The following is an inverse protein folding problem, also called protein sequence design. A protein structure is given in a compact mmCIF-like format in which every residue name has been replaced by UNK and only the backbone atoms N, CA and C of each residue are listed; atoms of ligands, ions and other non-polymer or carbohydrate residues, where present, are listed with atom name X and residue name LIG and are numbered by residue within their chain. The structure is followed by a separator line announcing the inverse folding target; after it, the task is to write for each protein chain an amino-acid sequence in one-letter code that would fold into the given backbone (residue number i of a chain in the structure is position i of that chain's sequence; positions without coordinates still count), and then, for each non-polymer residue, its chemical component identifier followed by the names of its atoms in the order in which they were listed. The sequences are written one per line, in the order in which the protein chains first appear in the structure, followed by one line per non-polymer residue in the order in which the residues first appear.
data_IF_205746591064
#
_entry.id   IF_205746591064
#
_cell.length_a   1.000
_cell.length_b   1.000
_cell.length_c   1.000
_cell.angle_alpha   90.00
_cell.angle_beta   90.00
_cell.angle_gamma   90.00
#
_symmetry.space_group_name_H-M   'P 1'
#
loop_
_entity.id
_entity.type
_entity.pdbx_description
1 polymer ?
#
# COMPACT_ATOMS: atom_id res chain seq x y z
N UNK A 1 5.50 -4.80 -18.34
CA UNK A 1 6.82 -4.15 -17.79
C UNK A 1 6.12 -2.79 -16.83
N UNK A 2 6.74 -2.69 -15.70
CA UNK A 2 5.83 -2.19 -14.61
C UNK A 2 6.91 -1.09 -14.20
N UNK A 3 5.79 -0.07 -14.23
CA UNK A 3 6.22 2.01 -14.35
C UNK A 3 7.16 1.74 -12.87
N UNK A 4 7.96 2.77 -13.04
CA UNK A 4 8.96 2.94 -12.18
C UNK A 4 8.66 3.44 -10.66
N UNK A 5 8.54 2.86 -9.74
CA UNK A 5 7.82 3.41 -8.29
C UNK A 5 8.29 4.06 -8.09
N UNK A 6 7.41 5.27 -8.18
CA UNK A 6 8.02 6.37 -6.50
C UNK A 6 7.49 6.07 -5.24
N UNK A 7 8.65 5.86 -4.92
CA UNK A 7 8.84 5.85 -3.74
C UNK A 7 8.73 6.77 -2.30
N UNK A 8 7.45 6.98 -1.88
CA UNK A 8 7.48 7.60 -0.36
C UNK A 8 8.64 7.50 0.47
N UNK A 9 9.09 8.80 1.02
CA UNK A 9 10.59 8.70 2.64
C UNK A 9 10.12 7.53 3.37
N UNK A 10 8.92 6.94 3.49
CA UNK A 10 8.47 6.27 4.54
C UNK A 10 8.17 5.26 4.08
N UNK A 11 8.74 4.59 2.91
CA UNK A 11 8.11 3.30 2.11
C UNK A 11 6.32 3.46 2.01
N UNK A 12 6.27 2.21 1.15
CA UNK A 12 4.72 2.41 1.05
C UNK A 12 4.62 1.00 1.55
N UNK A 13 3.47 0.44 2.54
CA UNK A 13 3.65 -0.66 3.20
C UNK A 13 1.74 -1.21 2.41
N UNK A 14 1.95 -2.66 2.21
CA UNK A 14 0.23 -3.02 2.25
C UNK A 14 0.00 -3.80 3.72
N UNK A 15 -1.35 -2.82 3.98
CA UNK A 15 -1.73 -2.61 5.58
C UNK A 15 -2.71 -4.49 5.60
N UNK A 16 -3.40 -4.25 4.58
CA UNK A 16 -5.15 -5.08 4.27
C UNK A 16 -4.31 -5.34 2.48
N UNK A 17 -5.03 -6.69 2.63
CA UNK A 17 -5.15 -8.05 1.02
C UNK A 17 -6.69 -8.50 1.11
N UNK A 18 -7.34 -8.39 0.77
CA UNK A 18 -8.38 -9.17 0.47
C UNK A 18 -8.85 -9.57 -0.89
N UNK A 19 -9.41 -11.05 -1.26
CA UNK A 19 -9.71 -11.22 -2.51
C UNK A 19 -11.06 -11.57 -1.90
N UNK A 20 -12.02 -10.81 -2.94
CA UNK A 20 -13.64 -10.70 -3.02
C UNK A 20 -13.71 -11.40 -4.38
N UNK A 21 -14.81 -12.23 -4.50
CA UNK A 21 -15.39 -13.10 -5.43
C UNK A 21 -16.30 -12.52 -5.87
N UNK A 22 -16.16 -12.77 -6.62
CA UNK A 22 -17.96 -12.87 -7.47
C UNK A 22 -17.94 -11.13 -8.62
N UNK A 23 -16.49 -10.55 -8.62
CA UNK A 23 -16.38 -9.10 -9.43
C UNK A 23 -17.46 -8.22 -8.66
N UNK A 24 -17.51 -7.97 -7.73
CA UNK A 24 -18.27 -6.91 -7.06
C UNK A 24 -17.50 -5.50 -7.74
N UNK A 25 -18.76 -4.59 -7.38
CA UNK A 25 -18.34 -2.86 -8.15
C UNK A 25 -17.74 -2.37 -6.92
N UNK A 26 -16.20 -1.88 -7.34
CA UNK A 26 -15.80 -0.97 -6.39
C UNK A 26 -16.04 -0.39 -5.47
N UNK A 27 -17.12 0.60 -6.04
CA UNK A 27 -17.56 1.32 -4.42
C UNK A 27 -18.45 0.45 -3.33
N UNK A 28 -18.73 -1.16 -3.75
CA UNK A 28 -19.66 -1.77 -2.86
C UNK A 28 -18.40 -2.34 -2.09
N UNK A 29 -17.12 -2.52 -1.99
CA UNK A 29 -16.19 -3.60 -1.22
C UNK A 29 -15.42 -2.71 -0.32
N UNK A 30 -15.89 -1.41 0.03
CA UNK A 30 -15.21 0.11 0.75
C UNK A 30 -15.85 -0.56 2.20
N UNK A 31 -17.02 -0.84 2.31
CA UNK A 31 -18.13 -1.54 3.15
C UNK A 31 -17.74 -2.59 3.71
N UNK A 32 -17.18 -3.88 3.16
CA UNK A 32 -16.47 -5.02 3.53
C UNK A 32 -15.41 -4.95 4.12
N UNK A 33 -14.57 -3.91 3.57
CA UNK A 33 -12.93 -4.12 4.09
C UNK A 33 -12.52 -3.14 5.22
N UNK A 34 -13.20 -2.06 5.09
CA UNK A 34 -13.01 -0.92 6.22
C UNK A 34 -12.98 -1.50 7.89
N UNK A 35 -14.21 -1.83 8.29
CA UNK A 35 -13.85 -3.12 9.31
C UNK A 35 -12.66 -3.36 10.12
N UNK A 36 -12.99 -4.26 8.70
CA UNK A 36 -11.14 -5.80 8.50
C UNK A 36 -10.33 -4.98 8.85
N UNK A 37 -9.72 -3.55 8.12
CA UNK A 37 -9.00 -2.95 8.24
C UNK A 37 -8.69 -2.13 9.17
N UNK A 38 -9.58 -1.58 9.99
CA UNK A 38 -9.52 -0.95 11.01
C UNK A 38 -9.49 -1.94 12.82
N UNK A 39 -10.02 -3.11 12.26
CA UNK A 39 -9.81 -3.89 13.30
C UNK A 39 -8.12 -4.70 13.13
N UNK A 40 -7.59 -4.79 12.12
CA UNK A 40 -6.09 -4.93 12.18
C UNK A 40 -5.05 -3.83 12.65
N UNK A 41 -5.37 -2.89 12.00
CA UNK A 41 -4.63 -1.73 12.82
C UNK A 41 -4.87 -1.48 13.91
N UNK A 42 -6.11 -1.73 14.15
CA UNK A 42 -6.41 -1.13 15.75
C UNK A 42 -7.00 0.16 16.30
N UNK A 43 -7.29 0.92 15.35
CA UNK A 43 -7.83 1.93 15.32
C UNK A 43 -9.27 2.53 13.84
N UNK A 44 -9.45 3.49 13.86
CA UNK A 44 -10.33 4.28 13.24
C UNK A 44 -9.77 4.82 12.28
N UNK A 45 -9.85 4.69 11.05
CA UNK A 45 -9.53 5.44 9.51
C UNK A 45 -10.05 7.05 9.53
N UNK A 46 -9.35 7.81 10.24
CA UNK A 46 -9.13 8.95 9.71
C UNK A 46 -9.53 9.55 8.52
N UNK A 47 -8.76 9.18 7.39
CA UNK A 47 -8.82 9.25 6.07
C UNK A 47 -8.97 8.45 5.07
N UNK A 48 -9.72 8.17 3.80
CA UNK A 48 -9.43 7.50 2.99
C UNK A 48 -9.93 8.11 1.50
N UNK A 49 -8.50 7.52 1.01
CA UNK A 49 -8.27 8.07 -0.44
C UNK A 49 -8.26 6.83 -1.76
N UNK A 50 -9.29 7.54 -2.24
CA UNK A 50 -9.85 6.21 -3.29
C UNK A 50 -10.17 6.53 -4.66
N UNK A 51 -9.93 5.73 -5.82
CA UNK A 51 -10.06 5.93 -6.91
C UNK A 51 -11.69 6.41 -7.42
N UNK A 52 -11.63 6.81 -8.57
CA UNK A 52 -13.22 7.06 -8.89
C UNK A 52 -14.11 5.92 -8.82
N UNK A 53 -14.14 4.85 -9.48
CA UNK A 53 -14.63 3.71 -9.16
C UNK A 53 -15.09 3.33 -7.58
N UNK A 54 -14.40 3.84 -6.53
CA UNK A 54 -15.49 3.67 -5.59
C UNK A 54 -16.17 5.29 -4.88
N UNK A 55 -16.69 5.39 -5.74
CA UNK A 55 -17.53 6.70 -5.51
C UNK A 55 -18.87 6.25 -4.48
N UNK A 56 -19.07 6.17 -3.77
CA UNK A 56 -19.82 6.26 -2.18
C UNK A 56 -21.01 6.15 -2.71
N UNK A 57 -21.48 4.65 -2.74
CA UNK A 57 -23.16 4.22 -2.28
C UNK A 57 -23.35 3.58 -1.11
N UNK A 58 -22.32 3.06 -0.56
CA UNK A 58 -22.00 1.91 0.47
C UNK A 58 -20.93 2.22 1.47
N UNK A 59 -20.19 2.98 1.68
CA UNK A 59 -19.44 3.57 3.00
C UNK A 59 -20.20 3.79 4.05
N UNK A 60 -20.37 2.94 5.29
CA UNK A 60 -20.76 3.20 6.40
C UNK A 60 -21.08 4.84 6.66
N UNK A 61 -21.94 5.12 7.26
CA UNK A 61 -22.50 6.75 7.36
C UNK A 61 -21.66 7.48 8.54
N UNK A 62 -20.98 6.89 9.13
CA UNK A 62 -20.24 7.43 10.02
C UNK A 62 -18.28 7.77 9.14
N UNK A 63 -18.05 7.11 7.86
CA UNK A 63 -16.93 7.12 6.88
C UNK A 63 -17.24 7.71 5.74
N UNK A 64 -18.57 8.21 5.51
CA UNK A 64 -18.34 8.69 4.24
C UNK A 64 -18.23 10.11 4.10
N UNK A 65 -17.79 10.69 5.29
CA UNK A 65 -16.79 11.67 5.03
C UNK A 65 -15.39 11.73 4.88
N UNK A 66 -15.40 10.97 5.45
CA UNK A 66 -14.01 10.52 5.26
C UNK A 66 -13.19 9.80 4.19
N UNK A 67 -13.72 9.71 2.84
CA UNK A 67 -13.56 9.10 1.75
C UNK A 67 -13.53 10.18 0.45
N UNK A 68 -12.43 10.19 0.34
CA UNK A 68 -12.05 11.04 -0.95
C UNK A 68 -11.63 10.62 -2.11
N UNK A 69 -12.57 10.87 -3.21
CA UNK A 69 -12.61 9.81 -4.63
C UNK A 69 -11.24 10.76 -5.67
N UNK A 70 -10.71 10.01 -6.29
CA UNK A 70 -10.04 10.75 -8.18
C UNK A 70 -11.16 11.91 -8.59
N UNK A 71 -10.89 12.72 -9.07
CA UNK A 71 -11.69 13.71 -9.79
C UNK A 71 -13.06 14.22 -9.10
N UNK A 72 -12.70 14.62 -7.27
CA UNK A 72 -13.56 15.38 -6.37
C UNK A 72 -12.88 16.74 -6.26
N UNK A 73 -13.65 17.80 -6.75
CA UNK A 73 -13.15 19.48 -6.74
C UNK A 73 -13.44 19.93 -5.63
N UNK A 74 -14.49 19.32 -5.10
CA UNK A 74 -15.31 19.71 -3.62
C UNK A 74 -14.36 19.48 -2.12
N UNK A 75 -15.01 20.58 -1.23
CA UNK A 75 -14.06 19.75 -0.22
C UNK A 75 -12.89 19.10 -0.12
N UNK A 76 -12.17 19.42 -0.59
CA UNK A 76 -10.46 19.47 -0.49
C UNK A 76 -9.73 20.21 -0.10
N UNK A 77 -9.22 19.93 1.13
CA UNK A 77 -7.94 20.99 1.46
C UNK A 77 -6.93 20.55 1.18
N UNK A 78 -6.28 22.07 1.09
CA UNK A 78 -4.67 21.71 0.45
C UNK A 78 -3.99 20.55 0.46
N UNK A 79 -3.94 20.25 1.86
CA UNK A 79 -3.22 18.48 2.48
C UNK A 79 -3.88 17.96 2.00
N UNK A 80 -5.23 17.82 1.32
CA UNK A 80 -5.82 16.28 1.00
C UNK A 80 -5.92 16.28 -0.23
N UNK A 81 -5.47 17.46 -1.60
CA UNK A 81 -4.77 17.42 -2.35
C UNK A 81 -3.39 17.21 -2.77
N UNK A 82 -2.64 17.83 -2.04
CA UNK A 82 -1.16 16.79 -1.81
C UNK A 82 -1.07 15.41 -1.93
N UNK A 83 -1.87 15.13 -0.67
CA UNK A 83 -1.76 13.49 -0.30
C UNK A 83 -2.58 12.64 -1.96
N UNK A 84 -3.66 13.06 -2.11
CA UNK A 84 -4.12 12.75 -3.61
C UNK A 84 -3.30 12.54 -4.62
N UNK A 85 -2.49 13.77 -4.34
CA UNK A 85 -1.13 13.98 -6.14
C UNK A 85 -0.48 12.51 -5.22
N UNK A 86 0.12 12.49 -4.28
CA UNK A 86 0.93 11.75 -4.03
C UNK A 86 0.44 9.91 -4.12
N UNK A 87 -0.69 9.78 -4.17
CA UNK A 87 -1.39 8.92 -4.16
C UNK A 87 -1.18 8.10 -5.60
N UNK A 88 -0.95 8.61 -6.67
CA UNK A 88 -0.36 8.38 -7.99
C UNK A 88 1.14 6.97 -7.99
N UNK A 89 1.52 7.19 -7.05
CA UNK A 89 2.85 6.36 -6.31
C UNK A 89 2.21 4.86 -6.05
N UNK A 90 0.65 4.63 -5.60
CA UNK A 90 -0.10 3.74 -5.23
C UNK A 90 -0.35 2.54 -6.46
N UNK A 91 -0.82 3.16 -7.75
CA UNK A 91 -0.95 2.29 -8.53
C UNK A 91 0.08 1.65 -9.32
N UNK A 92 1.37 2.23 -9.28
CA UNK A 92 2.61 1.43 -9.22
C UNK A 92 2.75 0.42 -8.43
N UNK A 93 2.96 0.35 -7.08
CA UNK A 93 2.58 -0.51 -6.02
C UNK A 93 1.94 -1.94 -6.43
N UNK A 94 0.14 -1.74 -6.44
CA UNK A 94 -0.79 -2.22 -6.72
C UNK A 94 -0.28 -3.11 -8.17
N UNK A 95 0.37 -2.57 -9.08
CA UNK A 95 0.90 -3.24 -10.20
C UNK A 95 1.94 -4.37 -9.60
N UNK A 96 3.29 -3.55 -9.09
CA UNK A 96 4.19 -4.51 -8.72
C UNK A 96 3.91 -5.64 -7.64
N UNK A 97 2.66 -5.38 -7.01
CA UNK A 97 2.44 -6.40 -6.08
C UNK A 97 1.70 -7.67 -6.57
N UNK A 98 1.36 -7.76 -7.77
CA UNK A 98 0.38 -8.09 -8.85
C UNK A 98 1.32 -8.84 -9.61
N UNK A 99 2.48 -8.26 -10.39
CA UNK A 99 2.94 -9.04 -11.22
C UNK A 99 4.61 -9.34 -10.42
N UNK A 100 5.17 -9.22 -9.53
CA UNK A 100 6.21 -9.41 -9.03
C UNK A 100 6.06 -10.21 -7.73
N UNK A 101 4.90 -9.99 -6.94
CA UNK A 101 4.88 -10.83 -5.86
C UNK A 101 3.63 -12.28 -6.46
N UNK A 102 3.75 -12.67 -7.44
CA UNK A 102 3.22 -13.93 -8.14
C UNK A 102 1.63 -14.05 -7.87
N UNK A 103 0.87 -13.21 -7.87
CA UNK A 103 -0.55 -12.91 -7.31
C UNK A 103 -0.95 -14.04 -9.02
N UNK A 104 -0.52 -13.34 -9.95
CA UNK A 104 -0.95 -13.66 -11.40
C UNK A 104 -0.15 -15.21 -11.86
N UNK A 105 0.83 -15.77 -10.31
CA UNK A 105 1.70 -16.92 -11.07
C UNK A 105 1.34 -18.28 -9.84
N UNK A 106 0.64 -17.93 -8.77
CA UNK A 106 0.38 -18.85 -7.79
C UNK A 106 -1.34 -19.37 -7.96
N UNK A 107 -1.16 -20.38 -8.39
CA UNK A 107 -2.46 -21.27 -8.49
C UNK A 107 -3.49 -21.75 -7.93
N UNK A 108 -3.36 -21.31 -6.61
CA UNK A 108 -3.92 -22.06 -5.62
C UNK A 108 -5.52 -21.97 -6.01
N UNK A 109 -5.82 -23.33 -6.29
CA UNK A 109 -6.92 -23.42 -6.94
C UNK A 109 -8.52 -23.03 -6.38
N UNK A 110 -9.14 -22.42 -6.59
CA UNK A 110 -10.74 -21.60 -5.86
C UNK A 110 -10.48 -20.96 -4.93
N UNK A 111 -11.61 -20.19 -4.31
CA UNK A 111 -11.56 -19.01 -4.26
C UNK A 111 -10.83 -18.76 -2.33
N UNK A 112 -10.70 -19.69 -1.51
CA UNK A 112 -10.00 -19.81 -0.76
C UNK A 112 -8.47 -19.44 -1.12
N UNK A 113 -8.07 -20.36 -2.37
CA UNK A 113 -6.47 -20.38 -2.57
C UNK A 113 -6.31 -18.49 -3.39
N UNK A 114 -7.19 -18.13 -3.91
CA UNK A 114 -7.37 -16.59 -4.18
C UNK A 114 -6.82 -15.75 -3.12
N UNK A 115 -7.34 -15.88 -1.97
CA UNK A 115 -7.71 -15.32 -0.90
C UNK A 115 -5.99 -15.19 -0.13
N UNK A 116 -5.79 -16.54 0.34
CA UNK A 116 -4.15 -16.74 0.97
C UNK A 116 -3.74 -16.00 0.07
N UNK A 117 -3.86 -16.41 -1.45
CA UNK A 117 -2.25 -15.81 -2.37
C UNK A 117 -2.74 -14.12 -2.55
N UNK A 118 -3.59 -13.55 -2.57
CA UNK A 118 -3.61 -12.28 -1.99
C UNK A 118 -2.75 -11.44 -0.92
N UNK A 119 -3.06 -12.22 0.47
CA UNK A 119 -2.49 -11.84 1.37
C UNK A 119 -0.96 -12.49 1.24
N UNK A 120 -0.47 -13.14 0.93
CA UNK A 120 1.05 -13.27 0.84
C UNK A 120 1.74 -13.02 -0.19
N UNK A 121 1.11 -12.61 -1.55
CA UNK A 121 1.40 -11.29 -2.16
C UNK A 121 1.91 -10.15 -1.33
N UNK A 122 0.83 -9.60 -0.44
CA UNK A 122 1.14 -8.64 0.09
C UNK A 122 2.45 -8.64 1.25
N UNK A 123 1.99 -9.41 1.95
CA UNK A 123 3.12 -10.06 3.16
C UNK A 123 4.63 -10.23 2.51
N UNK A 124 4.69 -10.73 0.84
CA UNK A 124 5.76 -11.04 0.16
C UNK A 124 6.65 -9.29 0.12
N UNK A 125 5.96 -8.56 -0.78
CA UNK A 125 5.54 -7.35 -0.93
C UNK A 125 6.75 -6.34 0.37
N UNK A 126 5.63 -6.47 1.13
CA UNK A 126 6.08 -5.84 2.87
C UNK A 126 7.68 -6.17 2.64
N UNK A 127 8.17 -7.52 3.40
CA UNK A 127 8.72 -7.87 3.27
C UNK A 127 10.24 -7.34 2.61
N UNK A 128 9.78 -7.77 1.15
CA UNK A 128 10.88 -7.02 0.21
C UNK A 128 11.05 -5.60 0.87
N UNK A 129 10.55 -4.74 1.19
CA UNK A 129 11.03 -3.40 1.18
C UNK A 129 11.85 -3.49 2.86
N UNK A 130 11.36 -4.55 3.66
CA UNK A 130 12.40 -4.51 4.47
C UNK A 130 13.51 -4.89 4.95
N UNK A 131 13.86 -6.08 3.89
CA UNK A 131 15.20 -6.46 3.56
C UNK A 131 16.17 -5.58 2.66
N UNK A 132 15.20 -4.74 1.67
CA UNK A 132 16.17 -3.53 1.38
C UNK A 132 16.06 -2.45 2.27
N UNK A 133 15.28 -2.01 3.22
CA UNK A 133 16.30 -1.31 3.88
C UNK A 133 16.86 -1.71 4.96
N UNK A 134 17.43 -3.43 5.46
CA UNK A 134 18.25 -3.56 6.24
C UNK A 134 19.23 -3.88 5.71
N UNK A 135 19.18 -4.11 3.96
CA UNK A 135 20.42 -3.87 3.35
C UNK A 135 21.26 -3.23 3.46
N UNK A 136 20.58 -1.42 3.35
CA UNK A 136 20.74 -0.25 2.78
C UNK A 136 21.55 -0.22 4.16
N UNK A 137 20.89 -0.53 5.62
CA UNK A 137 21.00 -0.10 6.69
C UNK A 137 22.75 -0.93 6.94
N UNK A 138 22.68 -2.16 6.84
CA UNK A 138 24.14 -3.18 6.57
C UNK A 138 25.16 -2.39 5.73
N UNK A 139 25.21 -1.76 4.86
CA UNK A 139 26.00 -1.63 4.04
C UNK A 139 27.01 -0.24 4.45
N UNK A 140 25.56 0.87 5.29
CA UNK A 140 26.10 1.88 5.83
C UNK A 140 26.56 1.49 7.11
N UNK A 141 26.49 0.75 7.75
CA UNK A 141 27.14 0.38 9.05
C UNK A 141 28.65 -0.40 8.51
N UNK A 142 28.78 -1.13 7.54
CA UNK A 142 30.12 -1.71 7.00
C UNK A 142 31.02 -0.35 6.46
N UNK A 143 29.89 0.73 5.95
CA UNK A 143 31.19 1.86 5.39
C UNK A 143 31.74 2.66 6.72
N UNK A 144 30.92 3.13 7.53
CA UNK A 144 31.07 3.47 9.01
C UNK A 144 32.47 2.60 9.83
N UNK A 145 32.04 1.39 9.90
CA UNK A 145 33.05 0.83 10.45
C UNK A 145 34.92 0.25 9.21
N UNK A 146 34.42 1.24 8.23
CA UNK A 146 35.73 1.13 7.04
C UNK A 146 36.48 2.39 7.24
N UNK A 147 35.55 3.60 7.49
CA UNK A 147 35.97 4.92 7.79
C UNK A 147 36.79 4.85 9.05
N UNK A 148 37.81 4.45 9.18
CA UNK A 148 38.65 4.93 10.21
C UNK A 148 39.79 6.41 9.87
N UNK A 149 39.48 6.87 10.66
CA UNK A 149 40.01 8.72 10.56
C UNK A 149 41.28 8.25 9.97
N UNK A 150 42.28 9.01 9.63
CA UNK A 150 43.43 9.17 8.75
C UNK A 150 44.38 9.27 9.93
N UNK A 151 45.43 8.59 10.37
CA UNK A 151 46.59 9.56 11.37
C UNK A 151 46.92 10.59 10.74
N UNK A 152 46.88 11.63 11.58
CA UNK A 152 47.75 12.89 11.98
C UNK A 152 49.20 12.97 11.44
N UNK A 153 49.97 13.32 10.45
CA UNK A 153 51.23 13.40 10.66
C UNK A 153 51.24 14.36 11.52
N UNK A 154 52.50 13.20 12.14
CA UNK A 154 53.21 14.22 13.29
C UNK A 154 54.78 14.76 12.72
#
# INVERSE_FOLDING_TARGET
MTPPMIRSKGGQFALHAKALPGNPYDGHTLAAVIPDMERAIGNEISRILADAGYRGHNAPQSHKFRVFTSGQKRRLTPATKRQMRRRSAIEPVIGHIKAEHRMGRNYLAGHQGDAVNAILAAAGYNFSLLLNWFSQLLWLLIAALQSQPKPIPG
#
